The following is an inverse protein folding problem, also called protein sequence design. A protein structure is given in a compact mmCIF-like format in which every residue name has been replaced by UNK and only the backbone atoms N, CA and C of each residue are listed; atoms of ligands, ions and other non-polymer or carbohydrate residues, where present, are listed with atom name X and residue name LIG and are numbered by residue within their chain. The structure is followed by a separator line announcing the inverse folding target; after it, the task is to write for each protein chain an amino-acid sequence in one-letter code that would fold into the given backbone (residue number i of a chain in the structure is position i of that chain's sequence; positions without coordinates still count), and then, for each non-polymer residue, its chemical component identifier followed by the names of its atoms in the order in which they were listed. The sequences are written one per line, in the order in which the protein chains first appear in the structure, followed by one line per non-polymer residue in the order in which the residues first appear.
data_IF_143826829044
#
_entry.id   IF_143826829044
#
_cell.length_a   1.000
_cell.length_b   1.000
_cell.length_c   1.000
_cell.angle_alpha   90.00
_cell.angle_beta   90.00
_cell.angle_gamma   90.00
#
_symmetry.space_group_name_H-M   'P 1'
#
loop_
_entity.id
_entity.type
_entity.pdbx_description
1 polymer ?
#
# COMPACT_ATOMS: atom_id res chain seq x y z
N UNK A 1 6.34 1.38 48.29
CA UNK A 1 4.95 1.88 47.83
C UNK A 1 5.58 3.18 47.31
N UNK A 2 5.50 3.02 45.62
CA UNK A 2 4.12 2.34 44.74
C UNK A 2 5.60 2.93 43.61
N UNK A 3 5.81 1.63 42.68
CA UNK A 3 6.33 1.61 41.30
C UNK A 3 5.60 2.27 40.33
N UNK A 4 5.95 3.49 39.88
CA UNK A 4 5.38 3.91 38.51
C UNK A 4 6.47 2.75 37.10
N UNK A 5 5.32 2.42 36.68
CA UNK A 5 5.00 1.67 35.44
C UNK A 5 4.16 1.99 34.64
N UNK A 6 4.27 3.13 33.74
CA UNK A 6 3.32 3.51 32.55
C UNK A 6 4.16 2.94 31.22
N UNK A 7 3.85 1.56 31.07
CA UNK A 7 3.54 0.46 29.95
C UNK A 7 2.62 0.78 28.95
N UNK A 8 2.34 2.42 28.18
CA UNK A 8 1.21 2.26 27.53
C UNK A 8 1.76 1.66 26.28
N UNK A 9 2.50 0.13 26.21
CA UNK A 9 3.20 -0.48 24.74
C UNK A 9 2.07 -0.71 23.96
N UNK A 10 1.97 0.46 23.22
CA UNK A 10 0.91 0.56 21.74
C UNK A 10 1.54 -0.62 20.99
N UNK A 11 0.77 -1.49 20.87
CA UNK A 11 1.25 -2.57 19.45
C UNK A 11 1.90 -1.86 18.13
N UNK A 12 3.15 -2.23 18.36
CA UNK A 12 4.00 -1.62 17.03
C UNK A 12 3.18 -2.45 16.30
N UNK A 13 2.70 -1.37 15.08
CA UNK A 13 1.93 -1.98 13.91
C UNK A 13 3.21 -2.49 12.99
N UNK A 14 3.27 -3.33 12.78
CA UNK A 14 4.23 -3.66 11.45
C UNK A 14 3.87 -3.67 9.68
N UNK A 15 4.51 -3.35 9.31
CA UNK A 15 4.09 -2.83 7.70
C UNK A 15 4.88 -3.36 6.63
N UNK A 16 4.73 -4.02 5.29
CA UNK A 16 5.59 -3.63 4.36
C UNK A 16 5.70 -2.68 3.86
N UNK A 17 6.50 -1.76 3.91
CA UNK A 17 6.95 -0.59 3.24
C UNK A 17 6.73 -0.25 1.80
N UNK A 18 5.89 -0.13 0.90
CA UNK A 18 6.10 0.61 -0.20
C UNK A 18 7.50 1.58 -0.90
N UNK A 19 8.26 0.88 -1.54
CA UNK A 19 9.48 1.32 -1.95
C UNK A 19 9.32 1.89 -3.04
N UNK A 20 8.93 1.21 -3.88
CA UNK A 20 8.58 2.13 -5.62
C UNK A 20 6.78 1.51 -6.19
N UNK A 21 6.56 1.97 -7.36
CA UNK A 21 5.69 1.80 -7.79
C UNK A 21 5.69 2.22 -9.61
N UNK A 22 5.54 1.19 -10.56
CA UNK A 22 5.44 1.46 -11.51
C UNK A 22 4.28 1.37 -11.96
N UNK A 23 3.38 1.62 -13.08
CA UNK A 23 2.57 1.32 -13.71
C UNK A 23 2.51 1.20 -15.35
N UNK A 24 1.32 0.55 -16.06
CA UNK A 24 1.29 0.01 -17.54
C UNK A 24 -0.11 0.09 -17.68
N UNK A 25 -0.58 0.79 -18.42
CA UNK A 25 -1.64 0.58 -19.07
C UNK A 25 -1.85 -0.34 -20.57
N UNK A 26 -2.98 -1.16 -20.36
CA UNK A 26 -3.09 -2.49 -21.73
C UNK A 26 -4.08 -2.42 -22.07
N UNK A 27 -4.69 -2.47 -23.45
CA UNK A 27 -5.68 -3.11 -23.97
C UNK A 27 -6.34 -4.83 -23.40
N UNK A 28 -7.11 -4.80 -23.01
CA UNK A 28 -7.43 -6.51 -22.86
C UNK A 28 -8.54 -6.46 -23.74
N UNK A 29 -8.71 -8.02 -24.27
CA UNK A 29 -9.93 -8.48 -24.79
C UNK A 29 -10.59 -8.90 -24.34
N UNK A 30 -11.94 -7.83 -23.76
CA UNK A 30 -12.82 -8.97 -22.96
C UNK A 30 -13.82 -9.57 -23.99
N UNK A 31 -13.64 -11.32 -23.05
CA UNK A 31 -14.63 -12.23 -23.61
C UNK A 31 -16.13 -11.99 -23.52
N UNK A 32 -16.72 -11.19 -22.86
CA UNK A 32 -17.69 -11.02 -22.35
C UNK A 32 -19.00 -10.40 -23.52
N UNK A 33 -18.73 -10.07 -24.19
CA UNK A 33 -18.99 -9.66 -25.66
C UNK A 33 -19.18 -9.78 -26.86
N UNK A 34 -20.00 -10.26 -27.82
CA UNK A 34 -19.80 -10.50 -29.12
C UNK A 34 -19.35 -10.23 -29.98
N UNK A 35 -18.96 -8.95 -29.66
CA UNK A 35 -17.79 -8.16 -30.16
C UNK A 35 -16.61 -7.90 -29.75
N UNK A 36 -15.48 -8.32 -29.80
CA UNK A 36 -13.97 -8.43 -29.09
C UNK A 36 -14.05 -6.68 -28.42
N UNK A 37 -14.49 -6.16 -27.42
CA UNK A 37 -14.72 -4.59 -27.22
C UNK A 37 -12.68 -4.67 -26.53
N UNK A 38 -12.26 -3.97 -26.91
CA UNK A 38 -11.08 -3.60 -25.71
C UNK A 38 -11.11 -2.83 -24.95
N UNK A 39 -10.73 -3.23 -23.79
CA UNK A 39 -11.02 -2.48 -22.61
C UNK A 39 -9.61 -2.06 -21.50
N UNK A 40 -9.58 -0.91 -21.37
CA UNK A 40 -8.19 -0.50 -21.11
C UNK A 40 -8.03 -1.17 -19.40
N UNK A 41 -6.92 -1.55 -19.49
CA UNK A 41 -6.81 -2.23 -17.91
C UNK A 41 -5.82 -1.61 -17.57
N UNK A 42 -5.28 -1.46 -16.31
CA UNK A 42 -4.23 -0.82 -15.38
C UNK A 42 -3.07 -1.78 -14.84
N UNK A 43 -2.37 -2.31 -15.55
CA UNK A 43 -1.17 -3.01 -14.60
C UNK A 43 -1.00 -2.42 -13.88
N UNK A 44 -0.43 -2.33 -12.16
CA UNK A 44 0.11 -1.83 -11.46
C UNK A 44 1.20 -2.82 -10.73
N UNK A 45 2.66 -2.19 -11.02
CA UNK A 45 3.64 -2.88 -9.80
C UNK A 45 4.16 -2.30 -8.96
N UNK A 46 4.26 -3.05 -7.61
CA UNK A 46 4.35 -2.38 -6.61
C UNK A 46 5.51 -2.88 -5.99
N UNK A 47 6.71 -2.72 -5.56
CA UNK A 47 7.68 -2.64 -4.70
C UNK A 47 8.12 -2.66 -3.88
N UNK A 48 7.86 -3.84 -3.05
CA UNK A 48 7.22 -3.80 -1.77
C UNK A 48 8.61 -4.37 -0.80
N UNK A 49 9.02 -3.45 0.57
CA UNK A 49 10.21 -4.62 1.78
C UNK A 49 9.87 -6.21 1.61
N UNK A 50 11.24 -7.07 2.19
CA UNK A 50 10.80 -8.13 2.55
C UNK A 50 10.06 -8.84 4.17
N UNK A 51 10.78 -7.99 4.41
CA UNK A 51 10.61 -7.59 5.58
C UNK A 51 9.33 -6.59 6.53
N UNK A 52 8.63 -6.91 7.18
CA UNK A 52 8.02 -5.61 8.00
C UNK A 52 8.60 -4.54 8.62
N UNK A 53 8.35 -3.51 8.57
CA UNK A 53 8.70 -2.52 9.80
C UNK A 53 7.82 -2.04 10.39
N UNK A 54 8.73 -1.65 11.97
CA UNK A 54 7.97 -0.79 12.66
C UNK A 54 7.32 0.32 11.78
N UNK A 55 5.91 0.98 11.86
CA UNK A 55 5.23 1.77 11.26
C UNK A 55 5.87 3.19 12.63
N UNK A 56 6.49 3.23 12.82
CA UNK A 56 7.31 4.93 12.95
C UNK A 56 6.58 6.06 12.28
N UNK A 57 6.16 6.77 13.07
CA UNK A 57 4.65 8.14 12.51
C UNK A 57 5.88 8.48 11.20
N UNK A 58 5.35 9.25 10.25
CA UNK A 58 5.21 9.02 8.77
C UNK A 58 6.70 9.49 8.68
N UNK A 59 7.73 8.73 8.20
CA UNK A 59 9.11 9.22 8.31
C UNK A 59 9.41 8.75 6.92
N UNK A 60 9.46 9.93 6.26
CA UNK A 60 9.39 10.14 5.06
C UNK A 60 11.03 9.84 4.36
N UNK A 61 11.35 8.46 4.90
CA UNK A 61 13.15 8.29 4.60
C UNK A 61 12.58 6.76 4.89
N UNK A 62 12.95 5.91 3.49
CA UNK A 62 13.08 4.38 4.08
C UNK A 62 14.23 4.20 4.98
N UNK A 63 13.66 3.62 6.12
CA UNK A 63 14.39 3.10 7.10
C UNK A 63 14.54 1.40 6.84
N UNK A 64 15.91 1.51 6.52
CA UNK A 64 16.78 -0.53 6.43
C UNK A 64 16.43 -0.52 5.41
N UNK A 65 17.01 -0.68 4.39
CA UNK A 65 17.10 -1.54 3.14
C UNK A 65 18.83 -2.16 3.70
N UNK A 66 18.65 -2.71 3.98
CA UNK A 66 20.05 -3.91 4.34
C UNK A 66 20.51 -4.08 2.53
N UNK A 67 21.51 -4.23 2.58
CA UNK A 67 21.68 -4.68 1.21
C UNK A 67 21.43 -6.27 0.43
N UNK A 68 20.98 -6.75 1.57
CA UNK A 68 20.30 -8.30 1.29
C UNK A 68 18.90 -8.39 1.60
N UNK A 69 18.42 -7.15 1.62
CA UNK A 69 16.92 -7.08 1.63
C UNK A 69 16.56 -7.30 0.08
N UNK A 70 15.86 -8.35 -0.37
CA UNK A 70 15.28 -8.62 -1.69
C UNK A 70 14.11 -8.28 -1.83
N UNK A 71 13.73 -6.95 -2.61
CA UNK A 71 12.19 -6.55 -2.66
C UNK A 71 11.11 -7.40 -2.88
N UNK A 72 9.79 -7.41 -2.56
CA UNK A 72 9.12 -8.45 -3.08
C UNK A 72 7.93 -7.50 -3.92
N UNK A 73 7.90 -8.18 -5.66
CA UNK A 73 7.07 -7.77 -6.78
C UNK A 73 5.48 -7.90 -6.54
N UNK A 74 4.75 -7.32 -6.29
CA UNK A 74 3.44 -7.70 -5.89
C UNK A 74 2.45 -6.50 -7.55
N UNK A 75 1.74 -7.89 -8.32
CA UNK A 75 1.07 -7.22 -9.52
C UNK A 75 -0.32 -7.41 -9.69
N UNK A 76 -1.08 -6.48 -9.62
CA UNK A 76 -2.31 -5.99 -9.93
C UNK A 76 -2.73 -5.26 -11.05
N UNK A 77 -3.56 -6.06 -11.59
CA UNK A 77 -4.38 -6.01 -12.99
C UNK A 77 -5.47 -5.01 -13.26
N UNK A 78 -5.98 -3.98 -13.27
CA UNK A 78 -7.10 -3.32 -12.25
C UNK A 78 -7.80 -2.59 -14.03
N UNK A 79 -9.08 -2.93 -13.72
CA UNK A 79 -10.23 -2.06 -14.65
C UNK A 79 -10.50 -0.64 -13.82
N UNK A 80 -11.25 0.37 -14.77
CA UNK A 80 -11.35 1.78 -14.33
C UNK A 80 -12.01 1.39 -12.85
N UNK A 81 -13.22 0.88 -13.12
CA UNK A 81 -14.09 0.69 -11.85
C UNK A 81 -13.44 0.35 -10.45
N UNK A 82 -12.19 -0.92 -10.43
CA UNK A 82 -11.34 -1.36 -9.60
C UNK A 82 -10.45 -0.52 -9.16
N UNK A 83 -9.92 0.44 -9.93
CA UNK A 83 -9.18 1.66 -9.82
C UNK A 83 -9.57 2.68 -9.09
N UNK A 84 -11.06 2.70 -9.26
CA UNK A 84 -12.00 4.43 -8.40
C UNK A 84 -11.96 4.03 -7.27
N UNK A 85 -12.23 2.69 -6.74
CA UNK A 85 -13.14 2.00 -5.60
C UNK A 85 -11.48 1.63 -5.11
N UNK A 86 -10.32 1.63 -5.44
CA UNK A 86 -8.99 1.53 -4.33
C UNK A 86 -8.61 3.12 -4.55
N UNK A 87 -9.08 4.39 -5.16
CA UNK A 87 -8.80 5.32 -4.31
C UNK A 87 -9.34 5.96 -3.79
N UNK A 88 -10.47 5.70 -3.27
CA UNK A 88 -11.36 6.08 -2.60
C UNK A 88 -10.92 5.69 -1.32
N UNK A 89 -10.85 4.54 -1.30
CA UNK A 89 -10.35 3.61 0.25
C UNK A 89 -9.10 4.17 0.42
N UNK A 90 -8.34 4.81 -0.51
CA UNK A 90 -7.05 5.43 -0.10
C UNK A 90 -7.05 6.75 0.66
N UNK A 91 -7.89 7.57 0.16
CA UNK A 91 -8.76 8.89 0.24
C UNK A 91 -9.42 8.69 1.79
N UNK A 92 -10.26 7.60 1.80
CA UNK A 92 -10.38 7.40 3.67
C UNK A 92 -9.38 6.92 4.63
N UNK A 93 -8.44 6.35 4.34
CA UNK A 93 -7.43 6.12 5.23
C UNK A 93 -6.65 7.10 5.62
N UNK A 94 -6.81 8.41 4.34
CA UNK A 94 -5.91 9.67 4.26
C UNK A 94 -6.58 10.50 5.17
N UNK A 95 -8.02 10.25 4.95
CA UNK A 95 -8.62 11.28 5.71
C UNK A 95 -9.05 10.54 7.86
N UNK A 96 -8.54 9.69 7.71
CA UNK A 96 -9.11 8.88 8.96
C UNK A 96 -7.57 8.92 9.87
N UNK A 97 -6.36 9.53 8.90
CA UNK A 97 -5.33 9.53 9.63
C UNK A 97 -5.06 10.59 10.39
N UNK A 98 -5.70 12.00 9.20
CA UNK A 98 -5.55 13.20 9.18
C UNK A 98 -6.12 14.00 10.85
N UNK A 99 -7.76 13.01 10.50
CA UNK A 99 -8.61 13.30 11.68
C UNK A 99 -8.08 12.48 13.07
N UNK A 100 -7.04 11.64 13.48
CA UNK A 100 -7.00 11.22 14.04
C UNK A 100 -6.28 12.41 15.07
N UNK A 101 -6.79 12.34 15.82
CA UNK A 101 -5.72 13.56 17.45
C UNK A 101 -4.57 12.73 17.70
N UNK A 102 -3.44 13.80 17.22
CA UNK A 102 -1.98 13.42 17.79
C UNK A 102 -2.26 13.60 19.38
N UNK A 103 -2.00 12.70 20.15
CA UNK A 103 -2.20 12.11 21.31
C UNK A 103 -0.79 11.82 21.19
#
# INVERSE_FOLDING_TARGET
MANSMSNNDFPSIYAHQLIDFDWKLKYAVSSSSLGAINKPLLRLELCVSETPDAVKEPVMIPTHQTADDKPLFLLSENSKSELDNLISEMEAIEKALDESPAN
#
